data_IF_532725707065
#
_entry.id   IF_532725707065
#
_cell.length_a   1.000
_cell.length_b   1.000
_cell.length_c   1.000
_cell.angle_alpha   90.00
_cell.angle_beta   90.00
_cell.angle_gamma   90.00
#
_symmetry.space_group_name_H-M   'P 1'
#
loop_
_entity.id
_entity.type
_entity.pdbx_description
1 polymer ?
#
# COMPACT_ATOMS: atom_id res chain seq x y z
N UNK A 1 -11.00 -12.01 -6.58
CA UNK A 1 -9.73 -12.72 -5.31
C UNK A 1 -10.70 -13.39 -4.26
N UNK A 2 -10.22 -14.74 -4.18
CA UNK A 2 -10.21 -15.39 -3.04
C UNK A 2 -9.35 -14.96 -1.72
N UNK A 3 -10.07 -14.16 -1.02
CA UNK A 3 -9.03 -13.63 0.28
C UNK A 3 -8.78 -15.13 1.55
N UNK A 4 -9.28 -15.81 1.08
CA UNK A 4 -9.49 -17.04 1.81
C UNK A 4 -8.40 -17.74 2.09
N UNK A 5 -7.66 -17.56 1.29
CA UNK A 5 -6.44 -18.41 0.05
C UNK A 5 -5.03 -17.57 0.70
N UNK A 6 -5.21 -16.61 1.37
CA UNK A 6 -4.11 -15.52 1.78
C UNK A 6 -3.55 -15.72 3.18
N UNK A 7 -2.90 -15.55 3.70
CA UNK A 7 -2.00 -15.77 4.89
C UNK A 7 -2.49 -14.75 6.05
N UNK A 8 -3.19 -15.11 7.09
CA UNK A 8 -3.35 -14.06 8.34
C UNK A 8 -2.56 -12.52 7.98
N UNK A 9 -1.66 -12.98 7.87
CA UNK A 9 -0.68 -11.74 7.51
C UNK A 9 -0.58 -11.01 6.30
N UNK A 10 -0.66 -11.72 5.35
CA UNK A 10 -1.04 -11.36 4.16
C UNK A 10 -2.42 -10.19 3.84
N UNK A 11 -3.42 -10.38 4.66
CA UNK A 11 -4.64 -10.53 4.85
C UNK A 11 -4.65 -8.85 5.42
N UNK A 12 -3.72 -8.47 6.66
CA UNK A 12 -3.26 -7.40 7.40
C UNK A 12 -2.57 -6.63 6.06
N UNK A 13 -1.84 -6.98 5.33
CA UNK A 13 -1.12 -6.18 4.45
C UNK A 13 -2.12 -5.50 3.23
N UNK A 14 -2.75 -5.88 3.03
CA UNK A 14 -4.18 -5.67 2.19
C UNK A 14 -5.21 -4.54 2.76
N UNK A 15 -5.17 -4.58 4.51
CA UNK A 15 -6.06 -3.91 4.86
C UNK A 15 -5.37 -2.92 5.06
N UNK A 16 -3.91 -2.72 5.67
CA UNK A 16 -3.18 -1.46 5.92
C UNK A 16 -3.15 -0.84 4.26
N UNK A 17 -2.87 -1.71 3.07
CA UNK A 17 -3.10 -1.01 1.96
C UNK A 17 -4.32 -0.26 1.44
N UNK A 18 -5.54 -0.53 2.01
CA UNK A 18 -6.66 0.47 1.84
C UNK A 18 -6.79 1.42 2.69
N UNK A 19 -6.25 1.23 4.29
CA UNK A 19 -5.79 2.55 5.36
C UNK A 19 -5.12 3.48 4.63
N UNK A 20 -4.22 3.32 3.61
CA UNK A 20 -2.79 4.11 3.43
C UNK A 20 -4.03 4.44 1.83
N UNK A 21 -4.83 4.02 1.06
CA UNK A 21 -5.70 4.91 0.05
C UNK A 21 -6.47 5.52 0.53
N UNK A 22 -7.21 5.30 1.62
CA UNK A 22 -8.33 6.12 2.72
C UNK A 22 -7.43 7.63 2.92
N UNK A 23 -6.52 7.58 3.40
CA UNK A 23 -6.08 8.44 4.38
C UNK A 23 -5.38 9.44 2.93
N UNK A 24 -4.81 9.50 1.61
CA UNK A 24 -4.61 10.18 0.59
C UNK A 24 -5.95 10.42 -0.34
N UNK A 25 -6.94 9.74 -0.03
CA UNK A 25 -8.21 9.97 -0.72
C UNK A 25 -7.91 9.21 -2.18
N UNK A 26 -7.39 8.38 -2.45
CA UNK A 26 -7.30 7.32 -3.50
C UNK A 26 -8.81 6.13 -3.33
N UNK A 27 -9.61 6.29 -4.51
CA UNK A 27 -10.97 5.41 -5.01
C UNK A 27 -10.65 3.89 -4.91
N UNK A 28 -9.15 3.66 -5.31
CA UNK A 28 -9.03 2.27 -5.14
C UNK A 28 -7.60 1.71 -4.54
N UNK A 29 -6.97 0.31 -4.48
CA UNK A 29 -6.31 0.10 -4.23
C UNK A 29 -5.03 -0.24 -5.17
N UNK A 30 -3.90 -0.18 -5.23
CA UNK A 30 -3.23 -0.37 -6.50
C UNK A 30 -1.86 -0.67 -5.54
N UNK A 31 -1.47 -1.22 -6.53
CA UNK A 31 -0.01 -2.18 -5.77
C UNK A 31 0.72 -1.07 -4.92
N UNK A 32 0.77 -0.13 -5.11
CA UNK A 32 1.41 1.15 -4.59
C UNK A 32 1.34 1.47 -3.00
N UNK A 33 0.25 1.06 -2.67
CA UNK A 33 -0.46 1.02 -1.17
C UNK A 33 0.08 0.16 -1.08
N UNK A 34 -0.04 -1.42 -1.75
CA UNK A 34 0.76 -2.29 -0.86
C UNK A 34 1.60 -2.59 -0.88
N UNK A 35 2.67 -1.79 -1.18
CA UNK A 35 4.30 -1.97 -1.43
C UNK A 35 4.27 -1.01 -0.23
N UNK A 36 3.82 0.57 0.10
CA UNK A 36 3.80 1.20 0.72
C UNK A 36 3.56 0.59 2.54
N UNK A 37 2.43 -0.13 2.47
CA UNK A 37 2.06 -1.31 3.67
C UNK A 37 3.21 -2.03 4.19
N UNK A 38 3.63 -2.78 2.88
CA UNK A 38 5.29 -3.78 3.31
C UNK A 38 6.13 -3.14 3.88
N UNK A 39 6.20 -1.75 3.25
CA UNK A 39 7.35 -1.36 3.42
C UNK A 39 7.59 -0.19 5.10
N UNK A 40 6.61 0.14 5.29
CA UNK A 40 6.28 1.08 6.79
C UNK A 40 5.78 -0.33 7.77
N UNK A 41 6.07 -2.08 7.63
CA UNK A 41 5.14 -2.75 8.20
C UNK A 41 6.92 -2.44 9.64
N UNK A 42 6.22 -2.63 10.90
CA UNK A 42 7.35 -2.06 12.00
C UNK A 42 7.89 -3.41 12.21
N UNK A 43 8.07 -4.61 11.54
CA UNK A 43 8.52 -5.69 11.55
C UNK A 43 9.48 -6.12 10.57
N UNK A 44 9.57 -4.61 9.49
CA UNK A 44 10.80 -4.31 9.07
C UNK A 44 11.28 -5.00 7.92
N UNK A 45 10.09 -6.29 7.97
CA UNK A 45 10.67 -7.84 6.44
C UNK A 45 11.07 -6.69 4.97
N UNK A 46 10.58 -6.29 4.48
CA UNK A 46 10.35 -5.81 3.03
C UNK A 46 11.66 -4.83 2.72
N UNK A 47 11.78 -3.64 3.87
CA UNK A 47 12.76 -3.07 4.19
C UNK A 47 14.55 -4.13 4.11
N UNK A 48 13.93 -5.01 5.36
CA UNK A 48 15.26 -5.79 5.36
C UNK A 48 15.57 -6.90 4.57
N UNK A 49 14.75 -7.11 3.47
CA UNK A 49 14.71 -7.69 2.15
C UNK A 49 15.95 -6.91 1.07
N UNK A 50 15.24 -5.59 1.12
CA UNK A 50 16.02 -4.29 0.32
C UNK A 50 17.23 -4.82 0.45
N UNK A 51 17.67 -4.25 1.69
CA UNK A 51 18.82 -4.13 2.53
C UNK A 51 19.71 -5.32 2.24
N UNK A 52 19.24 -6.32 2.60
CA UNK A 52 20.07 -8.05 2.15
C UNK A 52 19.96 -8.01 0.40
N UNK A 53 19.46 -7.55 0.04
CA UNK A 53 19.46 -7.86 -1.64
C UNK A 53 20.97 -6.77 -2.34
N UNK A 54 21.27 -5.37 -1.06
CA UNK A 54 22.36 -4.67 -1.66
C UNK A 54 21.93 -3.43 -2.28
N UNK A 55 20.55 -3.42 -1.96
CA UNK A 55 19.57 -1.76 -1.95
C UNK A 55 18.95 -1.44 -1.00
N UNK A 56 18.66 0.22 -1.23
CA UNK A 56 18.46 1.35 -0.16
C UNK A 56 16.74 1.18 -0.01
N UNK A 57 16.28 0.97 0.88
CA UNK A 57 14.47 0.54 1.54
C UNK A 57 14.21 2.22 1.86
N UNK A 58 14.99 3.38 1.67
CA UNK A 58 14.68 4.80 1.86
C UNK A 58 14.05 5.68 0.41
N UNK A 59 15.08 4.99 -0.34
CA UNK A 59 14.97 5.12 -2.02
C UNK A 59 13.92 4.16 -2.29
N UNK A 60 13.35 3.37 -1.77
CA UNK A 60 12.08 2.49 -2.24
C UNK A 60 10.44 3.40 -1.74
N UNK A 61 10.95 3.43 -0.30
CA UNK A 61 9.60 4.71 0.36
C UNK A 61 9.36 5.52 -0.72
N UNK A 62 10.41 6.58 -0.91
CA UNK A 62 10.45 7.84 -1.82
C UNK A 62 10.13 7.43 -2.80
N UNK A 63 10.45 6.45 -3.62
CA UNK A 63 10.04 6.24 -5.03
C UNK A 63 8.10 5.82 -5.23
N UNK A 64 7.95 5.30 -3.80
CA UNK A 64 6.51 4.92 -3.47
C UNK A 64 5.93 6.01 -3.45
N UNK A 65 6.27 6.46 -2.29
CA UNK A 65 5.25 7.85 -2.51
C UNK A 65 5.67 9.24 -3.70
N UNK A 66 6.54 9.27 -4.29
CA UNK A 66 6.13 9.79 -5.75
C UNK A 66 5.70 9.49 -6.43
N UNK A 67 4.88 7.84 -7.05
CA UNK A 67 4.27 7.48 -7.57
C UNK A 67 2.93 7.78 -6.90
N UNK A 68 2.33 6.98 -5.63
CA UNK A 68 1.01 7.42 -5.26
C UNK A 68 0.76 8.92 -5.16
N UNK A 69 1.63 10.05 -5.15
CA UNK A 69 1.19 11.71 -5.65
C UNK A 69 0.81 11.26 -6.77
N UNK A 70 1.15 10.71 -7.70
CA UNK A 70 0.35 10.98 -9.09
C UNK A 70 -0.85 9.72 -9.58
N UNK A 71 -0.98 9.46 -8.23
CA UNK A 71 -2.40 8.73 -8.57
C UNK A 71 -3.56 10.36 -8.24
N UNK A 72 -4.76 10.49 -9.24
CA UNK A 72 -6.24 11.42 -9.17
C UNK A 72 -6.44 11.15 -7.01
N UNK A 73 -6.08 11.78 -6.28
CA UNK A 73 -7.18 11.71 -5.16
C UNK A 73 -8.71 12.54 -5.91
N UNK A 74 -9.66 11.70 -5.30
CA UNK A 74 -10.64 12.50 -5.20
C UNK A 74 -11.44 12.87 -3.66
N UNK A 75 -12.12 14.15 -3.99
CA UNK A 75 -12.66 14.95 -2.56
C UNK A 75 -13.94 15.20 -2.78
N UNK A 76 -14.26 15.49 -1.56
CA UNK A 76 -15.91 15.77 -1.76
C UNK A 76 -16.88 14.64 -1.66
N UNK A 77 -18.51 15.27 -1.43
CA UNK A 77 -19.28 14.48 -0.67
C UNK A 77 -19.75 13.05 -1.82
N UNK A 78 -19.27 13.04 -2.60
CA UNK A 78 -18.84 11.80 -3.35
C UNK A 78 -17.57 11.04 -3.12
N UNK A 79 -16.71 11.16 -2.26
CA UNK A 79 -15.39 10.92 -2.34
C UNK A 79 -15.40 9.89 -1.20
N UNK A 80 -16.23 9.27 -0.29
CA UNK A 80 -16.52 8.81 0.68
C UNK A 80 -16.30 6.61 0.34
N UNK A 81 -16.59 6.62 -0.56
CA UNK A 81 -16.50 5.33 -0.93
C UNK A 81 -14.96 4.70 -0.58
N UNK A 82 -15.01 3.41 0.51
CA UNK A 82 -14.25 2.44 0.93
C UNK A 82 -13.43 1.88 -0.40
N UNK A 83 -12.47 2.36 -0.65
CA UNK A 83 -11.52 1.52 -1.67
C UNK A 83 -11.65 0.34 -1.53
N UNK A 84 -11.63 -0.18 -2.98
CA UNK A 84 -11.78 -1.44 -3.90
C UNK A 84 -10.71 -2.50 -3.95
N UNK A 85 -10.57 -3.52 -3.90
CA UNK A 85 -9.45 -4.69 -4.34
C UNK A 85 -10.05 -4.56 -5.67
N UNK A 86 -9.48 -4.36 -6.96
CA UNK A 86 -9.80 -4.81 -8.02
C UNK A 86 -9.24 -6.05 -8.22
N UNK A 87 -10.37 -6.91 -8.64
CA UNK A 87 -10.49 -8.04 -8.79
C UNK A 87 -9.46 -8.75 -10.11
#
# INVERSE_FOLDING_TARGET
MNLEKFTDRAKGFLQSAQTVAIRINHQRITPLHLLKALLEDSEGMASGLIQRAGGEPALAVAAVDAGLAKIPAVTGSGAQATPGLDN
#
